data_IF_216921874055
#
_entry.id   IF_216921874055
#
_cell.length_a   1.000
_cell.length_b   1.000
_cell.length_c   1.000
_cell.angle_alpha   90.00
_cell.angle_beta   90.00
_cell.angle_gamma   90.00
#
_symmetry.space_group_name_H-M   'P 1'
#
loop_
_entity.id
_entity.type
_entity.pdbx_description
1 polymer ?
#
# COMPACT_ATOMS: atom_id res chain seq x y z
N UNK A 1 -0.62 12.54 -26.99
CA UNK A 1 -1.05 11.62 -26.21
C UNK A 1 -1.61 10.21 -26.94
N UNK A 2 -0.69 9.20 -27.34
CA UNK A 2 -1.12 7.98 -27.99
C UNK A 2 -2.27 7.31 -27.14
N UNK A 3 -3.83 7.11 -28.00
CA UNK A 3 -4.60 6.44 -27.20
C UNK A 3 -4.23 4.90 -26.98
N UNK A 4 -4.29 4.51 -25.40
CA UNK A 4 -4.39 3.16 -25.94
C UNK A 4 -4.75 1.71 -27.11
N UNK A 5 -4.19 1.00 -27.65
CA UNK A 5 -5.13 0.51 -28.66
C UNK A 5 -6.66 -0.23 -27.79
N UNK A 6 -7.65 0.11 -28.76
CA UNK A 6 -8.85 -0.53 -28.39
C UNK A 6 -9.39 -1.71 -28.04
N UNK A 7 -9.96 -1.82 -27.09
CA UNK A 7 -9.95 -2.99 -26.42
C UNK A 7 -11.30 -4.27 -26.80
N UNK A 8 -10.48 -5.08 -27.50
CA UNK A 8 -11.53 -6.31 -28.09
C UNK A 8 -12.22 -6.51 -26.70
N UNK A 9 -13.43 -6.77 -27.13
CA UNK A 9 -14.33 -7.32 -25.69
C UNK A 9 -13.74 -8.84 -24.88
N UNK A 10 -14.32 -8.75 -23.85
CA UNK A 10 -13.52 -9.64 -22.84
C UNK A 10 -14.68 -10.34 -22.71
N UNK A 11 -13.97 -11.49 -23.15
CA UNK A 11 -15.14 -12.78 -23.17
C UNK A 11 -15.18 -13.50 -21.74
N UNK A 12 -16.51 -14.26 -20.93
CA UNK A 12 -16.79 -14.54 -19.80
C UNK A 12 -16.01 -15.65 -19.00
N UNK A 13 -15.35 -16.27 -19.92
CA UNK A 13 -15.14 -17.77 -19.57
C UNK A 13 -13.94 -18.12 -19.20
N UNK A 14 -12.90 -17.14 -18.39
CA UNK A 14 -11.78 -17.65 -17.80
C UNK A 14 -11.49 -18.04 -16.41
N UNK A 15 -10.80 -18.91 -16.07
CA UNK A 15 -10.30 -19.11 -14.57
C UNK A 15 -9.59 -17.21 -14.40
N UNK A 16 -9.79 -17.11 -13.19
CA UNK A 16 -8.79 -15.92 -12.76
C UNK A 16 -7.68 -16.01 -12.92
N UNK A 17 -6.72 -15.21 -13.82
CA UNK A 17 -5.21 -15.08 -14.26
C UNK A 17 -4.60 -14.04 -13.22
N UNK A 18 -3.70 -14.32 -12.67
CA UNK A 18 -2.76 -13.59 -11.56
C UNK A 18 -1.36 -13.27 -12.54
N UNK A 19 -1.07 -12.02 -12.41
CA UNK A 19 0.00 -12.01 -13.49
C UNK A 19 0.85 -10.98 -11.92
N UNK A 20 2.10 -10.91 -12.29
CA UNK A 20 3.33 -10.47 -11.05
C UNK A 20 3.97 -9.47 -11.52
N UNK A 21 4.36 -8.49 -11.39
CA UNK A 21 5.04 -7.11 -12.21
C UNK A 21 6.05 -6.60 -11.21
N UNK A 22 7.07 -6.81 -11.62
CA UNK A 22 8.69 -6.43 -10.44
C UNK A 22 8.42 -4.94 -10.69
N UNK A 23 8.23 -4.09 -9.58
CA UNK A 23 8.03 -2.22 -9.45
C UNK A 23 8.99 -2.05 -10.39
N UNK A 24 10.71 -2.80 -10.55
CA UNK A 24 11.60 -1.95 -10.57
C UNK A 24 11.56 -0.88 -11.88
N UNK A 25 12.29 0.07 -11.88
CA UNK A 25 12.57 1.00 -13.28
C UNK A 25 13.03 0.30 -13.90
N UNK A 26 12.74 0.53 -15.58
CA UNK A 26 13.85 -0.54 -15.87
C UNK A 26 14.63 0.91 -16.69
N UNK A 27 13.91 2.29 -17.01
CA UNK A 27 14.93 3.62 -16.72
C UNK A 27 13.61 4.75 -16.53
N UNK A 28 14.28 5.78 -16.23
CA UNK A 28 13.63 7.03 -15.53
C UNK A 28 12.81 7.48 -16.54
N UNK A 29 11.39 7.79 -16.12
CA UNK A 29 10.63 8.29 -17.61
C UNK A 29 9.47 7.71 -18.26
N UNK A 30 9.55 6.41 -17.73
CA UNK A 30 8.88 5.29 -18.89
C UNK A 30 8.09 4.91 -17.67
N UNK A 31 6.70 4.92 -17.93
CA UNK A 31 5.90 3.95 -17.36
C UNK A 31 6.59 2.47 -16.99
N UNK A 32 5.60 1.64 -16.11
CA UNK A 32 6.16 0.25 -16.04
C UNK A 32 5.34 -0.40 -17.22
N UNK A 33 6.44 -1.16 -18.38
CA UNK A 33 5.66 -1.61 -19.47
C UNK A 33 5.46 -3.04 -19.15
N UNK A 34 4.26 -2.67 -19.16
CA UNK A 34 3.32 -4.17 -19.12
C UNK A 34 3.85 -4.90 -20.37
N UNK A 35 4.38 -6.40 -19.78
CA UNK A 35 4.64 -7.45 -21.03
C UNK A 35 4.15 -8.91 -20.03
N UNK A 36 2.58 -8.89 -20.18
CA UNK A 36 2.04 -9.91 -19.97
C UNK A 36 1.30 -10.59 -20.95
N UNK A 37 0.93 -11.48 -20.83
CA UNK A 37 1.02 -12.74 -22.12
C UNK A 37 -0.24 -11.90 -22.83
N UNK A 38 -0.11 -12.00 -24.06
CA UNK A 38 -1.28 -10.99 -25.17
C UNK A 38 -2.98 -11.67 -24.85
N UNK A 39 -2.92 -12.80 -24.26
CA UNK A 39 -4.23 -13.00 -23.34
C UNK A 39 -4.66 -12.29 -22.05
N UNK A 40 -4.00 -11.59 -21.56
CA UNK A 40 -4.48 -10.22 -20.64
C UNK A 40 -4.88 -9.27 -20.89
N UNK A 41 -5.69 -9.10 -21.76
CA UNK A 41 -6.24 -7.44 -21.96
C UNK A 41 -7.71 -7.04 -21.53
N UNK A 42 -7.37 -8.14 -20.36
CA UNK A 42 -8.88 -7.68 -19.26
C UNK A 42 -8.47 -7.79 -17.54
N UNK A 43 -8.22 -6.38 -17.23
CA UNK A 43 -7.70 -6.39 -15.99
C UNK A 43 -8.90 -6.07 -14.89
N UNK A 44 -9.53 -7.00 -13.75
CA UNK A 44 -10.64 -6.17 -13.49
C UNK A 44 -10.32 -5.88 -11.78
N UNK A 45 -8.96 -6.37 -11.54
CA UNK A 45 -8.24 -6.08 -10.08
C UNK A 45 -7.12 -5.53 -10.13
N UNK A 46 -6.59 -4.57 -9.44
CA UNK A 46 -5.39 -3.97 -9.17
C UNK A 46 -5.06 -4.03 -8.04
N UNK A 47 -4.08 -4.64 -7.56
CA UNK A 47 -2.91 -5.11 -6.58
C UNK A 47 -1.50 -4.30 -6.23
N UNK A 48 -1.80 -3.06 -5.85
CA UNK A 48 -0.08 -2.62 -5.68
C UNK A 48 0.14 -3.22 -4.26
N UNK A 49 0.79 -3.92 -4.09
CA UNK A 49 0.99 -4.75 -2.69
C UNK A 49 2.89 -4.52 -2.15
N UNK A 50 3.45 -4.29 -3.30
CA UNK A 50 5.38 -4.49 -2.97
C UNK A 50 5.25 -3.12 -2.68
N UNK A 51 6.10 -3.95 -1.35
CA UNK A 51 7.18 -2.56 -0.07
C UNK A 51 8.17 -3.29 0.15
N UNK A 52 8.59 -2.37 0.76
CA UNK A 52 10.13 -2.54 1.63
C UNK A 52 10.03 -1.64 2.40
N UNK A 53 10.35 -1.65 3.64
CA UNK A 53 10.53 -0.41 4.67
C UNK A 53 12.19 -0.41 5.34
N UNK A 54 12.41 0.93 6.28
CA UNK A 54 13.58 1.38 6.92
C UNK A 54 12.85 1.41 8.59
N UNK A 55 14.08 1.47 9.27
CA UNK A 55 13.53 1.91 10.55
C UNK A 55 15.33 2.92 10.69
N UNK A 56 14.89 4.32 11.40
CA UNK A 56 15.73 5.22 11.76
C UNK A 56 15.35 6.71 12.02
N UNK A 57 15.49 7.39 12.99
CA UNK A 57 15.57 8.62 13.35
C UNK A 57 15.87 9.70 12.14
N UNK A 58 14.94 10.62 12.19
CA UNK A 58 15.30 11.66 10.93
C UNK A 58 16.82 12.09 11.27
N UNK A 59 17.31 12.12 10.35
CA UNK A 59 18.58 12.66 10.42
C UNK A 59 19.56 11.09 10.55
N UNK A 60 19.01 9.89 11.35
CA UNK A 60 20.21 8.79 10.94
C UNK A 60 20.33 7.64 9.85
N UNK A 61 18.69 8.05 9.12
CA UNK A 61 18.86 7.15 7.97
C UNK A 61 19.23 7.50 6.65
N UNK A 62 20.15 6.69 6.20
CA UNK A 62 20.89 7.03 4.86
C UNK A 62 19.86 7.58 3.83
N UNK A 63 20.12 8.70 2.79
CA UNK A 63 18.95 9.07 1.67
C UNK A 63 19.17 8.10 0.95
N UNK A 64 20.07 6.92 0.67
CA UNK A 64 19.94 5.77 -0.53
C UNK A 64 18.53 5.17 0.15
N UNK A 65 18.36 4.76 1.63
CA UNK A 65 17.50 4.19 2.03
C UNK A 65 16.17 4.91 1.80
N UNK A 66 16.07 6.08 1.97
CA UNK A 66 14.66 7.80 1.57
C UNK A 66 14.24 7.26 0.42
N UNK A 67 14.99 7.23 -0.51
CA UNK A 67 15.29 7.22 -1.93
C UNK A 67 14.59 5.13 -2.75
N UNK A 68 14.85 4.41 -1.88
CA UNK A 68 14.59 2.96 -1.99
C UNK A 68 12.85 2.54 -1.71
N UNK A 69 12.60 3.37 -0.32
CA UNK A 69 11.41 3.70 0.21
C UNK A 69 10.23 4.25 -0.46
N UNK A 70 10.78 5.83 -0.83
CA UNK A 70 9.72 6.22 -1.75
C UNK A 70 9.53 6.00 -2.68
N UNK A 71 10.80 5.25 -3.60
CA UNK A 71 10.49 4.74 -4.86
C UNK A 71 9.81 3.18 -5.03
N UNK A 72 10.14 2.53 -4.37
CA UNK A 72 9.05 1.13 -4.38
C UNK A 72 7.63 1.46 -3.47
N UNK A 73 7.47 2.26 -2.64
CA UNK A 73 6.43 2.06 -1.85
C UNK A 73 5.33 3.01 -2.76
N UNK A 74 5.76 4.64 -2.93
CA UNK A 74 4.72 5.28 -3.24
C UNK A 74 4.84 5.29 -4.84
N UNK A 75 6.30 5.60 -5.40
CA UNK A 75 6.43 6.04 -6.82
C UNK A 75 5.78 4.47 -7.76
N UNK A 76 6.26 3.81 -7.08
CA UNK A 76 5.96 2.23 -7.89
C UNK A 76 4.41 1.82 -7.72
N UNK A 77 3.82 2.51 -6.52
CA UNK A 77 2.29 2.23 -6.17
C UNK A 77 1.41 3.75 -7.47
N UNK A 78 1.61 4.63 -7.25
CA UNK A 78 1.68 5.42 -8.51
C UNK A 78 1.57 5.48 -9.77
N UNK A 79 2.74 4.62 -9.93
CA UNK A 79 3.05 4.33 -11.77
C UNK A 79 2.35 2.99 -12.00
N UNK A 80 2.25 1.99 -10.94
CA UNK A 80 0.69 1.07 -11.32
C UNK A 80 -0.47 1.52 -10.96
N UNK A 81 -0.65 2.79 -10.55
CA UNK A 81 -1.94 3.50 -11.47
C UNK A 81 -2.40 4.23 -12.15
N UNK A 82 -0.94 4.78 -12.80
CA UNK A 82 -0.80 5.82 -14.04
C UNK A 82 -1.01 4.58 -14.83
N UNK A 83 -0.16 3.47 -14.98
CA UNK A 83 -0.62 2.13 -16.03
C UNK A 83 -1.32 1.51 -16.50
N UNK A 84 -2.67 1.32 -15.03
CA UNK A 84 -3.71 0.43 -15.53
C UNK A 84 -4.91 0.71 -15.15
N UNK A 85 -4.78 2.17 -14.58
CA UNK A 85 -6.27 3.18 -14.19
C UNK A 85 -6.95 3.43 -15.40
N UNK A 86 -6.39 4.13 -16.90
CA UNK A 86 -7.23 4.28 -17.94
C UNK A 86 -7.78 3.05 -18.72
N UNK A 87 -7.52 1.77 -18.26
CA UNK A 87 -7.89 0.44 -18.40
C UNK A 87 -9.27 0.23 -17.45
N UNK A 88 -8.93 0.25 -16.71
CA UNK A 88 -9.55 -0.17 -15.39
C UNK A 88 -11.10 0.95 -15.46
N UNK A 89 -10.93 2.42 -15.87
CA UNK A 89 -11.97 3.03 -16.17
C UNK A 89 -12.46 2.71 -17.57
N UNK A 90 -11.92 2.50 -18.64
CA UNK A 90 -13.03 1.76 -19.31
C UNK A 90 -13.76 0.40 -19.81
N UNK A 91 -13.30 -0.28 -18.57
CA UNK A 91 -13.90 -1.70 -18.40
C UNK A 91 -15.13 -1.47 -18.52
N UNK A 92 -16.01 -2.35 -19.30
CA UNK A 92 -17.35 -2.65 -19.43
C UNK A 92 -18.26 -3.26 -18.19
N UNK A 93 -17.43 -3.63 -17.21
CA UNK A 93 -17.66 -4.46 -15.59
C UNK A 93 -17.20 -3.71 -14.72
N UNK A 94 -17.06 -4.34 -13.45
CA UNK A 94 -16.44 -3.66 -12.22
C UNK A 94 -15.08 -4.32 -11.87
N UNK A 95 -14.45 -2.90 -12.12
CA UNK A 95 -12.88 -3.52 -11.96
C UNK A 95 -12.66 -2.55 -10.55
N UNK A 96 -11.99 -2.65 -10.02
CA UNK A 96 -10.96 -1.78 -8.40
C UNK A 96 -9.07 -2.41 -8.57
N UNK A 97 -9.19 -1.17 -7.00
CA UNK A 97 -8.12 -0.83 -7.63
C UNK A 97 -7.60 -1.00 -5.33
N UNK A 98 -6.64 -1.66 -5.85
CA UNK A 98 -6.55 -1.74 -4.69
C UNK A 98 -4.85 -1.33 -4.18
N UNK A 99 -4.69 -0.59 -2.95
CA UNK A 99 -3.58 -0.10 -2.63
C UNK A 99 -2.98 -0.50 -1.18
N UNK A 100 -1.92 -0.96 -1.23
CA UNK A 100 -1.71 -2.09 0.29
C UNK A 100 -0.75 -0.44 1.05
N UNK A 101 -1.32 -0.06 1.51
CA UNK A 101 -0.49 0.93 2.78
C UNK A 101 -0.10 0.25 3.78
N UNK A 102 -0.27 1.31 5.07
CA UNK A 102 0.17 0.73 6.31
C UNK A 102 -0.28 1.34 7.63
N UNK A 103 -0.85 1.03 8.60
CA UNK A 103 -0.95 1.77 10.09
C UNK A 103 0.01 3.20 10.38
N UNK A 104 1.05 2.66 9.75
CA UNK A 104 1.95 3.67 9.81
C UNK A 104 1.82 4.84 8.60
N UNK A 105 1.18 5.15 7.70
CA UNK A 105 0.82 5.89 6.70
C UNK A 105 -0.44 6.66 7.52
N UNK A 106 -1.04 6.08 8.35
CA UNK A 106 -2.21 7.00 8.94
C UNK A 106 -2.32 7.30 10.61
N UNK A 107 -0.70 6.91 11.23
CA UNK A 107 -0.40 7.00 12.56
C UNK A 107 0.89 7.77 12.66
N UNK A 108 1.60 7.96 11.77
CA UNK A 108 2.85 8.56 11.63
C UNK A 108 4.07 8.09 12.97
N UNK A 109 4.52 6.81 12.57
CA UNK A 109 5.16 6.32 13.65
C UNK A 109 6.82 6.67 13.78
N UNK A 110 7.06 6.96 15.32
CA UNK A 110 8.80 7.55 15.11
C UNK A 110 9.59 6.00 14.91
N UNK A 111 10.88 6.62 14.46
CA UNK A 111 11.84 6.14 13.88
C UNK A 111 11.61 5.50 12.45
N UNK A 112 10.17 5.45 11.61
CA UNK A 112 9.62 4.89 10.27
C UNK A 112 9.30 6.34 9.36
N UNK A 113 10.23 7.42 9.48
CA UNK A 113 9.49 8.65 8.66
C UNK A 113 9.60 8.08 7.46
N UNK A 114 10.71 7.51 6.70
CA UNK A 114 10.40 7.06 5.31
C UNK A 114 9.62 6.51 5.00
N UNK A 115 9.00 5.37 6.16
CA UNK A 115 7.91 4.09 5.60
C UNK A 115 6.81 5.04 5.59
N UNK A 116 6.25 5.96 6.65
CA UNK A 116 5.37 6.31 7.29
C UNK A 116 5.17 7.76 6.41
N UNK A 117 5.93 8.47 5.49
CA UNK A 117 5.84 9.11 4.56
C UNK A 117 5.25 8.88 3.15
N UNK A 118 5.74 7.66 3.22
CA UNK A 118 5.69 6.84 1.57
C UNK A 118 4.23 6.32 1.46
N UNK A 119 3.49 5.49 3.02
CA UNK A 119 2.48 5.06 3.06
C UNK A 119 1.29 5.72 3.28
N UNK A 120 1.30 7.08 3.65
CA UNK A 120 0.62 8.49 3.60
C UNK A 120 0.27 9.03 3.02
N UNK A 121 1.42 8.67 1.49
CA UNK A 121 1.62 9.00 0.72
C UNK A 121 0.61 8.36 -0.53
N UNK A 122 0.49 6.93 -0.28
CA UNK A 122 -0.70 6.02 -0.96
C UNK A 122 -1.64 6.05 -0.46
N UNK A 123 -2.22 6.29 0.79
CA UNK A 123 -3.19 6.76 1.23
C UNK A 123 -3.70 8.03 0.68
N UNK A 124 -3.18 9.12 0.40
CA UNK A 124 -3.19 10.19 -0.21
C UNK A 124 -3.71 10.12 -1.51
N UNK A 125 -2.72 9.44 -1.83
CA UNK A 125 -2.70 9.00 -3.79
C UNK A 125 -4.58 8.22 -3.95
N UNK A 126 -4.60 7.14 -3.05
CA UNK A 126 -5.90 6.34 -3.08
C UNK A 126 -6.87 7.56 -3.09
N UNK A 127 -6.97 7.95 -1.99
CA UNK A 127 -8.47 9.12 -1.51
C UNK A 127 -8.42 9.95 -2.94
N UNK A 128 -7.35 10.56 -3.96
CA UNK A 128 -7.46 11.45 -4.89
C UNK A 128 -8.42 10.50 -6.34
N UNK A 129 -7.39 9.31 -6.25
CA UNK A 129 -8.37 8.47 -6.93
C UNK A 129 -9.75 8.18 -7.19
N UNK A 130 -9.88 7.85 -6.03
CA UNK A 130 -11.46 7.55 -5.51
C UNK A 130 -12.20 8.83 -5.50
N UNK A 131 -11.81 9.92 -5.94
CA UNK A 131 -12.43 11.12 -5.90
C UNK A 131 -12.45 11.59 -7.35
N UNK A 132 -11.31 11.25 -8.33
CA UNK A 132 -11.42 11.64 -9.70
C UNK A 132 -12.63 10.08 -10.46
N UNK A 133 -12.97 9.41 -9.68
CA UNK A 133 -13.60 8.02 -10.16
C UNK A 133 -14.92 8.50 -10.08
N UNK A 134 -15.64 9.26 -11.36
CA UNK A 134 -16.97 9.59 -11.62
C UNK A 134 -17.95 8.50 -10.97
N UNK A 135 -19.17 8.43 -10.50
CA UNK A 135 -19.90 7.22 -10.51
C UNK A 135 -19.17 6.12 -9.58
N UNK A 136 -18.17 6.34 -9.07
CA UNK A 136 -17.72 5.47 -7.98
C UNK A 136 -17.11 4.08 -8.94
N UNK A 137 -16.40 3.88 -10.42
CA UNK A 137 -15.69 2.81 -11.43
C UNK A 137 -14.39 3.84 -11.54
N UNK A 138 -12.86 2.96 -11.27
CA UNK A 138 -13.06 1.68 -11.00
C UNK A 138 -13.39 2.39 -8.92
N UNK A 139 -14.04 0.83 -8.65
CA UNK A 139 -14.09 0.91 -6.97
C UNK A 139 -12.39 1.03 -6.30
N UNK A 140 -12.56 2.06 -5.28
CA UNK A 140 -10.50 2.15 -4.78
C UNK A 140 -10.76 1.49 -3.57
N UNK A 141 -9.62 0.68 -2.91
CA UNK A 141 -9.85 0.06 -1.43
C UNK A 141 -8.44 0.45 -1.11
N UNK A 142 -8.34 1.82 -0.23
CA UNK A 142 -6.54 1.29 0.74
C UNK A 142 -6.63 0.58 2.36
N UNK A 143 -5.91 -0.26 2.26
CA UNK A 143 -4.96 -1.34 2.61
C UNK A 143 -4.29 -0.39 4.07
N UNK A 144 -4.35 -0.55 5.08
CA UNK A 144 -4.16 0.14 6.00
C UNK A 144 -3.63 -1.22 7.44
N UNK A 145 -3.00 -2.18 7.16
CA UNK A 145 -2.51 -3.19 8.03
C UNK A 145 -1.35 -2.73 9.11
N UNK A 146 -2.00 -3.81 10.08
CA UNK A 146 -0.91 -3.87 11.17
C UNK A 146 0.17 -4.54 11.55
N UNK A 147 1.21 -4.99 12.29
CA UNK A 147 1.77 -6.13 11.94
C UNK A 147 1.07 -7.46 11.73
N UNK A 148 1.14 -7.95 10.42
CA UNK A 148 0.96 -9.30 10.63
C UNK A 148 2.20 -10.41 10.16
N UNK A 149 1.58 -11.26 9.76
CA UNK A 149 3.06 -12.40 9.06
C UNK A 149 3.17 -12.34 8.03
N UNK A 150 4.46 -11.91 7.20
CA UNK A 150 5.05 -12.07 5.89
C UNK A 150 6.22 -12.27 5.71
N UNK A 151 6.87 -11.98 4.22
CA UNK A 151 8.01 -11.12 4.64
C UNK A 151 8.92 -10.16 4.58
N UNK A 152 8.26 -9.13 5.00
CA UNK A 152 8.50 -8.08 4.74
C UNK A 152 9.47 -7.08 5.46
N UNK A 153 10.17 -8.12 6.99
CA UNK A 153 11.17 -8.06 7.62
C UNK A 153 12.12 -8.39 6.55
N UNK A 154 12.42 -8.93 5.93
CA UNK A 154 13.36 -9.69 4.75
C UNK A 154 13.85 -9.08 3.99
N UNK A 155 13.50 -7.58 3.98
CA UNK A 155 13.87 -6.64 2.91
C UNK A 155 14.22 -5.28 3.43
N UNK A 156 13.99 -5.02 5.29
CA UNK A 156 13.44 -4.09 6.19
C UNK A 156 15.41 -3.95 6.25
N UNK A 157 15.34 -2.30 6.31
CA UNK A 157 16.76 -1.81 6.74
C UNK A 157 16.36 -1.38 8.40
N UNK A 158 17.56 -1.97 9.32
CA UNK A 158 17.69 -1.79 10.36
C UNK A 158 18.86 -0.51 11.04
N UNK A 159 18.34 0.45 11.63
CA UNK A 159 19.19 0.87 12.29
C UNK A 159 20.10 0.58 13.41
N UNK A 160 18.99 -0.05 14.59
CA UNK A 160 19.58 -1.09 15.62
C UNK A 160 19.51 -2.44 15.38
N UNK A 161 20.08 -3.21 16.28
CA UNK A 161 19.38 -4.25 16.53
C UNK A 161 18.09 -4.45 17.12
N UNK A 162 17.86 -3.78 18.79
CA UNK A 162 17.04 -3.73 19.20
C UNK A 162 15.83 -3.78 18.36
N UNK A 163 15.49 -2.27 17.56
CA UNK A 163 14.77 -2.33 16.27
C UNK A 163 14.01 -3.29 15.18
N UNK A 164 14.97 -4.46 15.06
CA UNK A 164 14.89 -5.48 14.69
C UNK A 164 14.03 -6.38 15.74
N UNK A 165 14.72 -6.85 16.56
CA UNK A 165 14.18 -7.58 17.31
C UNK A 165 12.95 -7.59 17.68
N UNK A 166 12.44 -6.24 18.28
CA UNK A 166 11.45 -5.58 18.50
C UNK A 166 10.11 -5.75 17.14
N UNK A 167 10.38 -5.14 16.23
CA UNK A 167 10.00 -6.12 14.63
C UNK A 167 9.35 -7.65 14.53
N UNK A 168 10.52 -8.31 14.58
CA UNK A 168 10.52 -9.39 14.59
C UNK A 168 9.43 -10.69 15.14
N UNK A 169 9.62 -9.78 17.00
CA UNK A 169 8.90 -9.92 18.11
C UNK A 169 7.23 -10.04 17.87
N UNK A 170 7.05 -8.60 17.47
CA UNK A 170 5.33 -7.91 16.69
C UNK A 170 4.92 -8.50 15.60
N UNK A 171 5.88 -9.56 14.99
CA UNK A 171 5.41 -10.04 13.37
C UNK A 171 5.16 -11.69 14.29
N UNK A 172 6.01 -12.12 14.98
CA UNK A 172 6.06 -12.84 15.60
C UNK A 172 4.52 -13.32 16.55
N UNK A 173 3.81 -12.77 16.93
CA UNK A 173 3.19 -12.58 18.07
C UNK A 173 1.91 -12.44 17.52
N UNK A 174 1.51 -11.79 16.60
CA UNK A 174 0.36 -11.36 15.77
C UNK A 174 -0.26 -12.74 15.52
N UNK A 175 -1.79 -12.36 15.93
CA UNK A 175 -2.58 -13.06 15.19
C UNK A 175 -2.94 -13.50 13.90
N UNK A 176 -2.65 -12.42 13.09
CA UNK A 176 -2.98 -11.82 11.48
C UNK A 176 -1.74 -12.52 10.61
N UNK A 177 -2.40 -13.26 9.37
CA UNK A 177 -1.63 -14.03 8.42
C UNK A 177 -1.86 -12.81 7.31
N UNK A 178 -1.10 -13.24 6.08
CA UNK A 178 -1.10 -13.17 4.88
C UNK A 178 -2.79 -12.90 4.46
N UNK A 179 -3.28 -14.34 4.51
CA UNK A 179 -4.36 -15.13 3.96
C UNK A 179 -5.46 -14.23 4.82
N UNK A 180 -5.93 -14.23 5.86
CA UNK A 180 -6.72 -13.75 6.69
C UNK A 180 -6.64 -11.70 6.48
N UNK A 181 -5.28 -11.30 6.02
CA UNK A 181 -5.33 -9.79 5.53
C UNK A 181 -5.98 -10.04 4.16
N UNK A 182 -5.53 -10.53 3.41
CA UNK A 182 -6.18 -10.68 1.91
C UNK A 182 -7.54 -11.43 1.82
N UNK A 183 -7.83 -11.79 2.30
CA UNK A 183 -9.41 -12.25 2.96
C UNK A 183 -10.63 -10.96 3.23
N UNK A 184 -9.90 -10.59 3.87
CA UNK A 184 -10.77 -9.10 4.70
C UNK A 184 -10.76 -8.10 3.67
N UNK A 185 -9.47 -8.29 2.42
CA UNK A 185 -9.17 -6.91 1.55
C UNK A 185 -10.23 -7.29 0.72
N UNK A 186 -10.65 -8.54 -0.17
CA UNK A 186 -11.11 -9.25 -0.85
C UNK A 186 -12.80 -8.68 -0.71
N UNK A 187 -13.17 -8.99 0.30
CA UNK A 187 -14.60 -8.67 1.15
C UNK A 187 -14.78 -7.34 1.50
N UNK A 188 -13.53 -6.21 1.22
CA UNK A 188 -13.69 -5.15 1.21
C UNK A 188 -13.69 -4.47 -0.17
N UNK A 189 -12.99 -4.98 -1.45
CA UNK A 189 -13.14 -5.07 -2.47
C UNK A 189 -15.12 -5.46 -3.24
N UNK A 190 -15.47 -6.46 -2.71
CA UNK A 190 -16.88 -7.02 -2.85
C UNK A 190 -18.20 -5.92 -2.29
N UNK A 191 -17.41 -5.20 -1.47
CA UNK A 191 -18.41 -4.63 -0.90
C UNK A 191 -18.05 -2.50 -1.07
N UNK A 192 -17.46 -2.73 -2.15
CA UNK A 192 -16.83 -1.16 -2.51
C UNK A 192 -16.26 -0.06 -0.76
N UNK A 193 -15.85 -0.74 -0.11
CA UNK A 193 -14.65 -0.35 0.84
C UNK A 193 -13.81 0.72 0.89
N UNK A 194 -13.35 2.10 0.64
CA UNK A 194 -12.05 2.80 0.97
C UNK A 194 -11.43 2.10 1.65
N UNK A 195 -11.61 1.91 2.84
CA UNK A 195 -10.42 1.49 3.70
C UNK A 195 -10.67 0.34 4.78
N UNK A 196 -9.50 -0.38 4.61
CA UNK A 196 -9.25 -1.45 5.37
C UNK A 196 -8.12 -1.50 6.43
N UNK A 197 -8.78 -0.74 7.67
CA UNK A 197 -7.45 -0.92 8.68
C UNK A 197 -7.61 -1.97 9.05
N UNK A 198 -6.64 -2.85 9.65
CA UNK A 198 -6.94 -4.27 10.30
C UNK A 198 -5.95 -3.60 11.54
N UNK A 199 -6.94 -4.08 12.74
CA UNK A 199 -6.84 -3.69 14.36
C UNK A 199 -7.91 -3.05 14.75
N UNK A 200 -8.46 -3.57 15.89
CA UNK A 200 -9.52 -2.67 16.50
C UNK A 200 -8.75 -1.81 17.11
N UNK A 201 -7.64 -1.54 17.77
CA UNK A 201 -6.82 -0.61 18.10
C UNK A 201 -6.53 0.54 17.54
N UNK A 202 -6.22 0.07 16.19
CA UNK A 202 -5.52 0.65 15.21
C UNK A 202 -6.86 1.44 14.47
N UNK A 203 -8.07 0.92 14.44
CA UNK A 203 -8.97 1.85 13.88
C UNK A 203 -9.88 3.14 14.73
N UNK A 204 -9.65 2.43 16.06
CA UNK A 204 -9.86 3.57 17.16
C UNK A 204 -8.62 4.85 17.13
N UNK A 205 -7.60 4.52 17.39
CA UNK A 205 -6.38 5.65 17.14
C UNK A 205 -6.16 6.28 15.93
N UNK A 206 -6.51 6.06 14.89
CA UNK A 206 -7.06 6.53 13.30
C UNK A 206 -8.27 7.30 13.31
N UNK A 207 -9.09 7.20 14.28
CA UNK A 207 -10.24 7.98 14.51
C UNK A 207 -9.73 9.10 15.30
N UNK A 208 -9.14 9.12 16.71
CA UNK A 208 -8.46 9.81 17.50
C UNK A 208 -7.92 10.80 16.95
N UNK A 209 -6.67 10.12 16.27
CA UNK A 209 -5.42 11.38 15.56
C UNK A 209 -6.79 12.16 14.39
N UNK A 210 -7.64 11.81 13.79
CA UNK A 210 -8.66 12.93 12.99
C UNK A 210 -9.35 13.77 13.82
N UNK A 211 -9.42 13.07 15.28
CA UNK A 211 -10.04 14.15 15.74
C UNK A 211 -9.23 15.05 17.03
N UNK A 212 -8.48 14.47 17.77
CA UNK A 212 -7.42 15.34 18.51
C UNK A 212 -6.11 15.34 18.01
N UNK A 213 -5.16 15.59 16.45
CA UNK A 213 -3.95 15.58 16.66
C UNK A 213 -3.19 15.37 17.11
N UNK A 214 -3.24 16.71 18.32
CA UNK A 214 -2.21 16.86 19.33
C UNK A 214 -1.93 15.99 20.49
N UNK A 215 -3.35 15.33 20.98
CA UNK A 215 -3.51 14.39 21.72
C UNK A 215 -2.59 13.37 21.46
N UNK A 216 -3.13 12.60 20.44
CA UNK A 216 -2.76 11.52 19.43
C UNK A 216 -0.80 11.92 19.61
N UNK A 217 -0.65 12.46 18.67
CA UNK A 217 0.90 13.36 18.86
C UNK A 217 1.58 13.37 20.43
N UNK A 218 0.73 13.41 21.89
CA UNK A 218 1.52 13.79 22.42
C UNK A 218 1.47 12.31 23.53
N UNK A 219 0.80 11.31 22.74
CA UNK A 219 0.56 9.83 23.21
C UNK A 219 1.59 9.27 22.55
N UNK A 220 1.95 9.17 21.15
CA UNK A 220 2.71 8.66 20.64
C UNK A 220 4.13 9.23 21.54
N UNK A 221 4.59 10.23 21.70
CA UNK A 221 5.58 10.76 22.21
C UNK A 221 5.97 9.81 23.04
N UNK A 222 4.72 10.13 24.29
CA UNK A 222 5.25 9.24 25.31
C UNK A 222 5.32 7.82 25.50
N UNK A 223 4.59 7.38 24.59
CA UNK A 223 5.34 5.82 23.94
C UNK A 223 6.57 5.57 23.46
N UNK A 224 7.11 6.44 23.04
CA UNK A 224 8.41 6.32 21.78
C UNK A 224 9.62 6.62 23.17
N UNK A 225 8.80 7.46 24.15
CA UNK A 225 10.30 7.96 25.27
C UNK A 225 10.74 6.74 26.34
N UNK A 226 9.45 5.77 26.26
CA UNK A 226 9.72 4.37 27.18
C UNK A 226 9.98 3.33 26.09
N UNK A 227 10.63 3.62 25.10
CA UNK A 227 11.23 2.26 24.54
C UNK A 227 12.55 2.76 24.84
N UNK A 228 13.37 1.19 25.09
CA UNK A 228 14.73 0.98 25.27
C UNK A 228 15.35 1.72 23.74
N UNK A 229 16.68 1.98 24.61
CA UNK A 229 17.58 2.55 23.06
C UNK A 229 18.40 1.99 23.20
#
# INVERSE_FOLDING_TARGET
>A
MRRPPACTPCRPSGSPVAASIPVRRSSPGRPVAWVGPSSTRCVDLLVNAAGVGATGEVGTLPETQWRRVLDTNLLGTALGCETFLPWLREHPRRSHVVNVASIAGILSVPSMAAYSASKAGVVALSEAIAAECARGRPGVTVVCPGFFRSGLLGTWHFTSSVERCEAERRMAVTRWTSERVAGRVLRAVHRNRRYVVVGLRARWLWRLKRLAPRATTALVRRVYRRLPR
#
